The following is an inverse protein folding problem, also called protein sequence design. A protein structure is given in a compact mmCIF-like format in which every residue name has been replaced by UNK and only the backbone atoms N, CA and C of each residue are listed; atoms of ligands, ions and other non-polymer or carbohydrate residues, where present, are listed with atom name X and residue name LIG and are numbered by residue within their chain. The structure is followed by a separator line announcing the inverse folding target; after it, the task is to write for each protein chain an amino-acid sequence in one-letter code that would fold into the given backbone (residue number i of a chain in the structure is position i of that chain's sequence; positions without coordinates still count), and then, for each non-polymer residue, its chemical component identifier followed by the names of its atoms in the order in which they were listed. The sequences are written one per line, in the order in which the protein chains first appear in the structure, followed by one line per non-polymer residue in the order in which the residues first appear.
data_IF_107026991937
#
_entry.id   IF_107026991937
#
_cell.length_a   1.000
_cell.length_b   1.000
_cell.length_c   1.000
_cell.angle_alpha   90.00
_cell.angle_beta   90.00
_cell.angle_gamma   90.00
#
_symmetry.space_group_name_H-M   'P 1'
#
loop_
_entity.id
_entity.type
_entity.pdbx_description
1 polymer ?
#
# COMPACT_ATOMS: atom_id res chain seq x y z
N UNK A 1 -64.95 -8.68 7.97
CA UNK A 1 -64.41 -9.87 8.27
C UNK A 1 -63.86 -10.21 7.27
N UNK A 2 -62.32 -10.56 7.37
CA UNK A 2 -61.85 -11.50 6.31
C UNK A 2 -61.20 -12.26 6.72
N UNK A 3 -60.97 -13.58 7.10
CA UNK A 3 -60.75 -14.64 7.12
C UNK A 3 -59.35 -14.95 6.75
N UNK A 4 -58.23 -14.67 7.27
CA UNK A 4 -56.75 -15.02 6.71
C UNK A 4 -56.47 -16.41 7.11
N UNK A 5 -56.49 -17.28 6.42
CA UNK A 5 -55.96 -18.43 6.45
C UNK A 5 -54.26 -18.78 6.69
N UNK A 6 -54.56 -19.19 7.80
CA UNK A 6 -52.40 -19.24 8.31
C UNK A 6 -52.01 -20.23 7.42
N UNK A 7 -51.23 -20.07 6.54
CA UNK A 7 -50.13 -20.88 5.67
C UNK A 7 -49.64 -21.60 6.23
N UNK A 8 -49.47 -22.91 6.80
CA UNK A 8 -48.02 -23.50 7.78
C UNK A 8 -46.86 -23.67 6.57
N UNK A 9 -46.03 -22.95 6.97
CA UNK A 9 -44.72 -22.96 5.92
C UNK A 9 -44.17 -24.45 6.81
N UNK A 10 -44.22 -25.73 5.97
CA UNK A 10 -43.54 -26.59 6.59
C UNK A 10 -41.90 -26.95 6.06
N UNK A 11 -41.17 -26.30 7.44
CA UNK A 11 -39.76 -26.30 7.35
C UNK A 11 -39.05 -27.99 6.84
N UNK A 12 -38.47 -27.76 6.23
CA UNK A 12 -37.55 -29.12 5.48
C UNK A 12 -36.54 -29.40 6.97
N UNK A 13 -36.28 -30.84 7.03
CA UNK A 13 -35.80 -31.17 8.13
C UNK A 13 -34.27 -31.24 7.94
N UNK A 14 -34.13 -30.42 8.81
CA UNK A 14 -32.34 -29.59 8.87
C UNK A 14 -31.13 -30.41 8.37
N UNK A 15 -31.62 -31.89 8.15
CA UNK A 15 -30.87 -33.16 7.29
C UNK A 15 -30.35 -33.45 6.11
N UNK A 16 -31.73 -32.56 5.55
CA UNK A 16 -32.37 -32.38 4.30
C UNK A 16 -31.15 -31.01 3.23
N UNK A 17 -31.84 -29.97 4.07
CA UNK A 17 -31.42 -28.81 4.09
C UNK A 17 -29.72 -28.47 3.51
N UNK A 18 -28.83 -29.37 4.51
CA UNK A 18 -27.15 -29.92 4.46
C UNK A 18 -26.86 -30.34 3.40
N UNK A 19 -27.65 -31.53 3.09
CA UNK A 19 -27.12 -32.36 1.87
C UNK A 19 -27.46 -32.28 0.61
N UNK A 20 -28.64 -31.21 0.76
CA UNK A 20 -29.06 -30.45 -1.00
C UNK A 20 -27.90 -29.02 -0.87
N UNK A 21 -27.71 -28.23 -0.25
CA UNK A 21 -26.56 -27.08 -0.07
C UNK A 21 -25.43 -27.77 -0.91
N UNK A 22 -24.78 -29.20 0.20
CA UNK A 22 -23.39 -29.75 -0.21
C UNK A 22 -23.62 -30.68 -1.28
N UNK A 23 -24.81 -30.84 -2.15
CA UNK A 23 -24.41 -30.95 -3.82
C UNK A 23 -24.63 -29.92 -4.46
N UNK A 24 -25.30 -28.97 -4.07
CA UNK A 24 -25.30 -27.59 -4.81
C UNK A 24 -23.73 -27.11 -4.81
N UNK A 25 -23.05 -27.16 -4.11
CA UNK A 25 -21.95 -26.76 -3.59
C UNK A 25 -20.32 -27.64 -4.10
N UNK A 26 -20.54 -29.08 -4.82
CA UNK A 26 -20.23 -29.58 -5.79
C UNK A 26 -20.69 -29.34 -6.88
N UNK A 27 -21.64 -29.25 -7.34
CA UNK A 27 -22.41 -28.75 -8.62
C UNK A 27 -21.31 -27.28 -9.25
N UNK A 28 -21.31 -26.78 -8.31
CA UNK A 28 -20.46 -25.42 -8.91
C UNK A 28 -18.80 -25.56 -8.68
N UNK A 29 -18.46 -26.29 -8.21
CA UNK A 29 -16.92 -26.68 -8.06
C UNK A 29 -17.11 -27.61 -9.55
N UNK A 30 -17.62 -28.49 -10.06
CA UNK A 30 -17.40 -29.07 -11.00
C UNK A 30 -17.82 -28.26 -12.76
N UNK A 31 -18.15 -27.57 -12.42
CA UNK A 31 -18.53 -26.55 -13.24
C UNK A 31 -17.67 -25.24 -13.70
N UNK A 32 -16.49 -25.03 -12.90
CA UNK A 32 -15.77 -23.99 -13.08
C UNK A 32 -14.46 -24.72 -13.60
N UNK A 33 -14.00 -25.89 -14.04
CA UNK A 33 -12.99 -26.62 -14.66
C UNK A 33 -12.29 -26.27 -15.77
N UNK A 34 -14.18 -25.88 -16.50
CA UNK A 34 -13.47 -25.90 -17.97
C UNK A 34 -14.04 -24.50 -18.86
N UNK A 35 -13.33 -23.46 -19.02
CA UNK A 35 -13.16 -21.80 -20.13
C UNK A 35 -12.10 -20.95 -19.42
N UNK A 36 -11.16 -21.60 -20.01
CA UNK A 36 -10.05 -20.94 -20.40
C UNK A 36 -9.57 -21.52 -22.11
N UNK A 37 -10.29 -21.12 -22.82
CA UNK A 37 -9.49 -21.38 -24.43
C UNK A 37 -10.17 -20.19 -25.38
N UNK A 38 -9.22 -19.20 -25.67
CA UNK A 38 -9.41 -18.32 -26.76
C UNK A 38 -10.42 -17.19 -26.84
N UNK A 39 -10.04 -15.97 -26.37
CA UNK A 39 -10.32 -15.05 -27.05
C UNK A 39 -9.07 -13.95 -27.63
N UNK A 40 -9.00 -13.83 -29.17
CA UNK A 40 -8.47 -13.45 -29.77
C UNK A 40 -8.42 -12.02 -29.59
N UNK A 41 -7.36 -11.42 -29.62
CA UNK A 41 -6.54 -10.01 -30.05
C UNK A 41 -7.38 -8.99 -28.30
N UNK A 42 -6.37 -8.59 -27.80
CA UNK A 42 -5.93 -7.35 -27.10
C UNK A 42 -4.16 -7.37 -26.74
N UNK A 43 -3.68 -7.09 -26.97
CA UNK A 43 -2.43 -6.93 -26.92
C UNK A 43 -1.95 -6.42 -25.25
N UNK A 44 -1.71 -7.19 -24.90
CA UNK A 44 -1.17 -7.26 -23.74
C UNK A 44 0.38 -7.21 -23.48
N UNK A 45 0.92 -6.39 -23.16
CA UNK A 45 2.27 -5.95 -22.89
C UNK A 45 2.72 -6.85 -22.19
N UNK A 46 2.78 -8.17 -22.69
CA UNK A 46 3.46 -9.05 -21.31
C UNK A 46 4.83 -9.30 -21.01
N UNK A 47 4.95 -8.15 -19.90
CA UNK A 47 6.48 -8.25 -18.92
C UNK A 47 7.03 -9.29 -18.80
N UNK A 48 7.86 -9.97 -19.84
CA UNK A 48 8.58 -10.86 -19.68
C UNK A 48 9.51 -11.05 -18.45
N UNK A 49 9.01 -11.51 -16.52
CA UNK A 49 9.97 -11.52 -16.09
C UNK A 49 11.94 -11.93 -16.23
N UNK A 50 12.36 -10.52 -15.65
CA UNK A 50 13.83 -10.73 -16.61
C UNK A 50 14.46 -11.53 -15.33
N UNK A 51 15.12 -12.70 -16.22
CA UNK A 51 16.02 -13.80 -14.91
C UNK A 51 16.76 -12.89 -14.68
N UNK A 52 16.69 -11.96 -13.85
CA UNK A 52 18.20 -11.65 -13.47
C UNK A 52 18.03 -11.70 -11.63
N UNK A 53 19.21 -12.02 -10.90
CA UNK A 53 19.46 -12.49 -9.56
C UNK A 53 18.23 -12.07 -8.97
N UNK A 54 17.24 -13.03 -8.09
CA UNK A 54 15.84 -12.89 -7.38
C UNK A 54 16.48 -11.66 -6.25
N UNK A 55 16.68 -10.88 -6.31
CA UNK A 55 16.64 -10.20 -4.85
C UNK A 55 15.00 -9.68 -4.33
N UNK A 56 14.50 -10.10 -3.02
CA UNK A 56 13.53 -9.89 -2.64
C UNK A 56 13.44 -8.32 -2.91
N UNK A 57 12.03 -7.83 -4.03
CA UNK A 57 11.31 -6.67 -3.90
C UNK A 57 9.96 -6.56 -3.53
N UNK A 58 10.11 -5.61 -2.47
CA UNK A 58 8.65 -5.57 -1.46
C UNK A 58 8.38 -4.21 -1.12
N UNK A 59 6.71 -4.17 -1.33
CA UNK A 59 6.09 -2.89 -1.09
C UNK A 59 5.14 -2.93 -0.65
N UNK A 60 5.14 -2.39 1.34
CA UNK A 60 4.42 -2.17 2.23
C UNK A 60 3.33 -0.85 2.24
N UNK A 61 2.03 -0.89 1.93
CA UNK A 61 1.57 0.18 2.16
C UNK A 61 1.00 0.22 3.69
N UNK A 62 1.57 0.62 4.22
CA UNK A 62 1.53 1.13 5.90
C UNK A 62 0.21 1.75 6.09
N UNK A 63 -0.95 1.27 7.10
CA UNK A 63 -2.32 1.77 7.07
C UNK A 63 -2.44 2.83 8.37
N UNK A 64 -2.23 3.75 7.40
CA UNK A 64 -2.17 5.26 8.00
C UNK A 64 -3.65 6.00 7.59
N UNK A 65 -4.86 5.08 7.78
CA UNK A 65 -6.29 5.57 7.30
C UNK A 65 -6.33 6.43 5.64
N UNK A 66 -6.98 7.63 6.17
CA UNK A 66 -7.11 8.71 4.80
C UNK A 66 -5.94 9.41 4.83
N UNK A 67 -5.11 8.94 4.16
CA UNK A 67 -3.23 9.39 3.85
C UNK A 67 -2.54 8.28 2.93
N UNK A 68 -1.44 8.28 2.64
CA UNK A 68 -0.67 7.65 2.58
C UNK A 68 0.66 7.50 2.83
N UNK A 69 1.30 5.94 2.87
CA UNK A 69 2.72 5.89 3.29
C UNK A 69 3.03 4.31 2.94
N UNK A 70 4.33 4.43 2.31
CA UNK A 70 4.14 3.15 1.30
C UNK A 70 6.25 3.20 1.55
N UNK A 71 6.58 1.80 2.56
CA UNK A 71 7.89 1.62 2.25
C UNK A 71 8.60 0.67 0.96
N UNK A 72 8.93 0.49 0.54
CA UNK A 72 9.67 0.14 -0.66
C UNK A 72 10.97 -0.68 -0.08
N UNK A 73 11.30 -2.15 -0.04
CA UNK A 73 12.86 -2.26 0.20
C UNK A 73 13.02 -3.41 -1.39
N UNK A 74 14.46 -3.16 -1.26
CA UNK A 74 15.11 -3.80 -2.75
C UNK A 74 16.48 -4.32 -2.08
N UNK A 75 16.85 -5.57 -1.88
CA UNK A 75 18.31 -6.09 -1.53
C UNK A 75 18.59 -5.07 -0.15
N UNK A 76 17.94 -5.38 0.68
CA UNK A 76 18.07 -4.64 1.65
C UNK A 76 18.67 -2.99 2.05
N UNK A 77 18.12 -2.61 1.02
CA UNK A 77 17.47 -0.73 0.63
C UNK A 77 16.29 -0.55 0.86
N UNK A 78 16.16 0.82 1.61
CA UNK A 78 14.62 1.26 1.71
C UNK A 78 14.49 2.14 1.40
N UNK A 79 13.41 2.65 0.66
CA UNK A 79 12.78 3.79 0.49
C UNK A 79 10.88 4.15 1.07
N UNK A 80 11.05 5.32 1.50
CA UNK A 80 9.85 5.60 2.05
C UNK A 80 8.79 7.04 1.26
N UNK A 81 8.10 6.36 0.71
CA UNK A 81 6.89 7.24 0.00
C UNK A 81 5.79 7.85 0.62
N UNK A 82 6.11 9.24 0.77
CA UNK A 82 5.04 9.90 1.95
C UNK A 82 4.68 9.52 3.19
N UNK A 83 4.40 9.96 4.46
CA UNK A 83 4.55 9.80 5.94
C UNK A 83 3.12 9.89 6.35
N UNK A 84 2.01 9.78 5.48
CA UNK A 84 0.86 10.17 6.61
C UNK A 84 0.72 11.26 6.47
N UNK A 85 -0.45 11.25 8.04
CA UNK A 85 -0.68 12.52 8.82
C UNK A 85 0.60 12.78 9.76
N UNK A 86 0.47 14.05 10.42
CA UNK A 86 1.57 14.37 12.02
C UNK A 86 1.11 13.44 12.75
N UNK A 87 0.21 13.12 12.70
CA UNK A 87 0.11 12.04 14.07
C UNK A 87 0.19 10.59 13.46
N UNK A 88 0.13 10.10 12.77
CA UNK A 88 0.71 9.02 11.95
C UNK A 88 1.94 8.74 12.11
N UNK A 89 2.68 9.88 12.12
CA UNK A 89 4.79 9.70 12.51
C UNK A 89 5.01 8.73 12.94
N UNK A 90 4.33 8.40 14.04
CA UNK A 90 4.95 7.47 15.40
C UNK A 90 4.67 5.78 15.47
N UNK A 91 3.87 5.93 14.24
CA UNK A 91 2.59 4.64 13.21
C UNK A 91 4.08 4.31 12.78
N UNK A 92 4.44 5.27 12.04
CA UNK A 92 5.25 4.83 10.85
C UNK A 92 6.88 4.52 10.79
N UNK A 93 7.03 5.34 12.27
CA UNK A 93 8.44 5.45 12.67
C UNK A 93 8.38 3.97 13.28
N UNK A 94 7.58 3.13 14.05
CA UNK A 94 7.25 2.12 14.57
C UNK A 94 7.72 0.92 13.54
N UNK A 95 6.34 1.13 12.54
CA UNK A 95 6.58 0.02 11.72
C UNK A 95 7.53 -0.26 11.05
N UNK A 96 8.28 1.60 10.20
CA UNK A 96 10.12 1.15 9.60
C UNK A 96 11.09 0.49 10.72
N UNK A 97 10.72 0.64 11.92
CA UNK A 97 11.59 0.06 13.14
C UNK A 97 11.39 -1.48 13.45
N UNK A 98 10.03 -1.39 12.93
CA UNK A 98 9.68 -3.15 12.74
C UNK A 98 10.12 -4.23 11.49
N UNK A 99 10.46 -3.56 10.65
CA UNK A 99 11.13 -4.14 8.90
C UNK A 99 12.52 -4.19 9.35
N UNK A 100 12.84 -3.77 10.79
CA UNK A 100 14.56 -3.47 10.41
C UNK A 100 15.32 -2.30 9.82
N UNK A 101 14.51 -1.42 9.47
CA UNK A 101 15.25 -0.14 8.98
C UNK A 101 16.13 0.63 9.79
N UNK A 102 17.33 0.84 9.31
CA UNK A 102 18.68 1.30 9.96
C UNK A 102 18.43 2.68 9.49
N UNK A 103 19.04 3.05 8.04
CA UNK A 103 18.72 3.97 7.02
C UNK A 103 17.61 3.94 5.67
N UNK A 104 17.25 5.31 5.19
CA UNK A 104 16.79 5.45 4.07
C UNK A 104 17.49 5.65 3.31
N UNK A 105 17.41 5.33 1.87
CA UNK A 105 18.17 5.54 0.75
C UNK A 105 17.22 6.36 0.56
N UNK A 106 16.07 6.46 -0.14
CA UNK A 106 15.65 7.85 -0.17
C UNK A 106 14.26 7.69 0.45
N UNK A 107 14.04 9.02 0.60
CA UNK A 107 12.47 10.04 1.48
C UNK A 107 11.90 10.60 -0.09
N UNK A 108 10.59 10.51 0.07
CA UNK A 108 9.71 10.75 -1.22
C UNK A 108 8.77 11.77 -0.39
N UNK A 109 8.49 12.88 -0.46
CA UNK A 109 7.31 13.51 -0.11
C UNK A 109 6.37 13.96 -1.41
N UNK A 110 5.00 13.61 -2.06
CA UNK A 110 4.82 13.15 -3.11
C UNK A 110 4.21 14.70 -3.07
N UNK A 111 3.42 15.59 -2.64
CA UNK A 111 3.17 16.37 -2.23
C UNK A 111 2.90 16.91 -0.90
N UNK A 112 2.88 18.77 -0.63
CA UNK A 112 2.96 19.21 0.15
C UNK A 112 1.78 19.39 1.77
N UNK A 113 0.79 18.26 0.95
CA UNK A 113 -0.61 18.18 2.12
C UNK A 113 -0.17 17.47 3.28
N UNK A 114 -0.74 17.47 4.23
CA UNK A 114 -0.87 16.89 5.66
C UNK A 114 -0.36 15.68 5.66
N UNK A 115 -1.55 15.01 5.34
CA UNK A 115 -2.10 13.21 4.68
C UNK A 115 -0.84 12.37 3.90
N UNK A 116 0.11 13.07 3.42
CA UNK A 116 0.97 12.88 2.92
C UNK A 116 2.83 12.64 3.41
N UNK A 117 2.80 14.44 3.77
CA UNK A 117 4.21 14.58 4.17
C UNK A 117 4.42 15.33 5.87
N UNK A 118 2.99 15.22 6.38
CA UNK A 118 2.64 14.75 7.70
C UNK A 118 3.45 13.96 8.49
N UNK A 119 3.84 12.82 8.34
CA UNK A 119 4.83 12.05 9.38
C UNK A 119 5.93 11.96 9.15
N UNK A 120 6.63 12.40 7.78
CA UNK A 120 8.18 12.70 7.44
C UNK A 120 8.43 12.92 8.37
N UNK A 121 8.42 14.45 9.14
CA UNK A 121 9.05 14.99 9.67
C UNK A 121 9.72 13.89 11.16
N UNK A 122 8.83 13.35 11.91
CA UNK A 122 9.18 12.19 12.75
C UNK A 122 10.04 10.90 12.36
N UNK A 123 9.97 10.60 10.60
CA UNK A 123 11.15 9.83 10.57
C UNK A 123 12.17 10.64 10.08
N UNK A 124 12.39 11.48 9.64
CA UNK A 124 13.43 12.61 9.08
C UNK A 124 14.47 12.49 10.37
N UNK A 125 13.19 12.56 12.05
CA UNK A 125 14.01 13.10 12.77
C UNK A 125 14.65 11.72 13.83
N UNK A 126 14.05 10.37 13.21
CA UNK A 126 14.56 9.28 13.58
C UNK A 126 15.21 8.28 12.77
N UNK A 127 15.55 8.22 11.74
CA UNK A 127 16.46 7.74 10.90
C UNK A 127 17.03 8.42 9.73
N UNK A 128 18.59 8.03 9.34
CA UNK A 128 19.08 8.96 8.84
C UNK A 128 18.82 8.37 7.49
N UNK A 129 18.99 9.33 6.04
CA UNK A 129 18.78 9.31 4.80
C UNK A 129 19.69 9.73 4.07
N UNK A 130 19.56 9.40 3.04
CA UNK A 130 20.75 9.65 2.07
C UNK A 130 20.19 10.61 0.58
N UNK A 131 18.95 10.55 0.75
CA UNK A 131 18.53 11.76 0.29
C UNK A 131 16.66 12.22 0.44
N UNK A 132 16.39 13.08 0.04
CA UNK A 132 14.86 13.62 0.19
C UNK A 132 14.55 14.48 -0.96
N UNK A 133 13.57 14.02 -1.10
CA UNK A 133 12.68 14.28 -2.61
C UNK A 133 11.06 15.14 -2.12
N UNK A 134 11.16 16.05 -3.15
CA UNK A 134 9.59 16.37 -3.21
C UNK A 134 9.22 17.30 -4.11
N UNK A 135 8.44 17.54 -4.77
CA UNK A 135 8.04 18.18 -6.04
C UNK A 135 7.90 19.88 -5.93
N UNK A 136 8.34 20.54 -4.55
CA UNK A 136 8.35 21.69 -4.29
C UNK A 136 9.45 22.11 -2.72
N UNK A 137 10.38 22.95 -2.97
CA UNK A 137 11.05 22.98 -1.69
C UNK A 137 10.28 24.10 -0.48
N UNK A 138 9.31 24.69 -0.60
CA UNK A 138 8.75 25.89 -0.06
C UNK A 138 7.33 25.61 0.49
N UNK A 139 6.67 25.45 1.02
CA UNK A 139 5.29 25.53 1.82
C UNK A 139 4.93 26.22 3.24
N UNK A 140 3.64 26.75 2.95
CA UNK A 140 3.15 27.63 4.00
C UNK A 140 2.98 26.66 5.27
N UNK A 141 2.47 25.52 5.26
CA UNK A 141 2.74 24.65 5.77
C UNK A 141 3.02 24.40 7.32
N UNK A 142 2.63 24.22 8.45
CA UNK A 142 3.63 23.75 9.37
C UNK A 142 4.32 22.39 9.21
N UNK A 143 3.84 21.46 8.93
CA UNK A 143 3.94 19.97 8.62
C UNK A 143 5.18 20.11 7.54
N UNK A 144 5.31 20.76 6.35
CA UNK A 144 5.82 20.24 5.35
C UNK A 144 7.56 21.46 5.96
N UNK A 145 7.21 22.45 6.86
CA UNK A 145 8.35 23.17 7.42
C UNK A 145 8.97 22.71 8.25
N UNK A 146 8.22 21.39 9.28
CA UNK A 146 8.74 20.94 9.75
C UNK A 146 9.86 19.78 9.47
N UNK A 147 9.17 19.08 7.87
CA UNK A 147 9.70 17.88 7.45
C UNK A 147 11.27 18.68 6.43
N UNK A 148 11.24 19.69 6.11
CA UNK A 148 12.72 20.56 5.96
C UNK A 148 13.45 20.78 6.93
N UNK A 149 13.14 21.56 8.08
CA UNK A 149 13.98 21.09 8.96
C UNK A 149 14.70 20.10 9.50
N UNK A 150 13.68 19.21 9.58
CA UNK A 150 14.66 17.36 9.83
C UNK A 150 15.89 17.07 8.52
N UNK A 151 15.08 17.21 7.41
CA UNK A 151 16.03 17.35 6.78
C UNK A 151 17.33 17.94 6.61
N UNK A 152 17.15 19.49 6.50
CA UNK A 152 18.53 20.03 6.74
C UNK A 152 19.22 19.89 8.54
N UNK A 153 18.82 19.03 9.10
CA UNK A 153 19.38 18.55 10.23
C UNK A 153 20.06 17.67 10.17
N UNK A 154 19.97 16.49 8.99
CA UNK A 154 21.06 16.13 8.52
C UNK A 154 22.25 16.20 7.80
N UNK A 155 22.17 17.49 7.21
CA UNK A 155 22.88 18.31 6.44
C UNK A 155 22.39 17.81 4.89
N UNK A 156 20.72 17.49 4.89
CA UNK A 156 20.60 17.36 3.59
C UNK A 156 19.88 18.81 3.20
N UNK A 157 19.72 18.85 1.10
CA UNK A 157 18.69 19.45 0.95
C UNK A 157 17.53 19.04 0.46
N UNK A 158 15.97 19.70 0.45
CA UNK A 158 14.91 18.91 -0.02
C UNK A 158 14.96 18.96 -1.71
N UNK A 159 15.23 18.22 -2.59
CA UNK A 159 15.21 18.48 -4.18
C UNK A 159 14.42 18.27 -4.63
N UNK A 160 13.81 18.95 -5.90
CA UNK A 160 13.30 18.49 -7.16
C UNK A 160 13.28 17.73 -8.02
N UNK A 161 13.13 16.78 -8.01
CA UNK A 161 13.21 15.68 -9.05
C UNK A 161 12.71 16.13 -10.60
N UNK A 162 14.03 16.23 -11.69
CA UNK A 162 13.37 15.96 -12.75
C UNK A 162 12.44 15.08 -13.51
N UNK A 163 11.73 15.35 -14.56
CA UNK A 163 11.15 14.15 -15.09
C UNK A 163 11.68 13.12 -15.97
N UNK A 164 11.88 12.18 -15.95
CA UNK A 164 12.14 10.84 -16.22
C UNK A 164 13.57 10.52 -15.10
N UNK A 165 13.83 11.35 -14.39
CA UNK A 165 15.01 10.75 -12.93
C UNK A 165 14.59 9.06 -12.81
N UNK A 166 15.50 8.50 -12.51
CA UNK A 166 15.09 6.59 -12.22
C UNK A 166 16.79 6.76 -10.61
N UNK A 167 15.47 6.12 -9.97
CA UNK A 167 16.28 5.88 -8.90
C UNK A 167 16.51 4.61 -8.31
N UNK A 168 18.11 3.89 -8.77
CA UNK A 168 18.08 2.65 -8.17
C UNK A 168 18.13 1.95 -6.93
N UNK A 169 17.78 0.83 -6.39
CA UNK A 169 17.42 0.22 -4.82
C UNK A 169 17.85 -0.97 -5.02
#
# INVERSE_FOLDING_TARGET
MENWKEEKITLLPRRLFLRLAALALAAVLALGLTACDSLPGSGGHTVKPSTGSSQPFEMHFIDVGQALSVLVECDGQFMLYDGGNVDDGSLVVSYLQKQGVEQLQYVFCSHAHEDHVGGLAAVMAKFPAGHAYSPVTESSTKCFNDFVKYTQQQGLQLEVPSVGTVWPL
#
